data_IF_630789607875
#
_entry.id   IF_630789607875
#
_cell.length_a   1.000
_cell.length_b   1.000
_cell.length_c   1.000
_cell.angle_alpha   90.00
_cell.angle_beta   90.00
_cell.angle_gamma   90.00
#
_symmetry.space_group_name_H-M   'P 1'
#
loop_
_entity.id
_entity.type
_entity.pdbx_description
1 polymer ?
#
# COMPACT_ATOMS: atom_id res chain seq x y z
N UNK A 1 22.76 -35.93 -15.46
CA UNK A 1 23.31 -36.45 -15.77
C UNK A 1 21.80 -37.19 -15.70
N UNK A 2 20.93 -38.51 -16.63
CA UNK A 2 20.03 -39.08 -17.15
C UNK A 2 19.90 -40.58 -16.39
N UNK A 3 19.36 -40.47 -15.61
CA UNK A 3 19.16 -41.94 -15.48
C UNK A 3 17.63 -42.21 -15.65
N UNK A 4 17.70 -43.90 -16.54
CA UNK A 4 16.54 -44.09 -16.33
C UNK A 4 15.29 -44.11 -15.57
N UNK A 5 14.15 -44.05 -15.67
CA UNK A 5 13.11 -43.97 -14.64
C UNK A 5 13.22 -44.97 -13.67
N UNK A 6 13.60 -46.17 -14.69
CA UNK A 6 12.94 -47.68 -13.80
C UNK A 6 14.27 -47.83 -13.25
N UNK A 7 15.20 -47.21 -12.51
CA UNK A 7 16.30 -46.83 -11.84
C UNK A 7 16.28 -45.52 -10.58
N UNK A 8 15.56 -45.31 -10.26
CA UNK A 8 14.62 -44.00 -9.63
C UNK A 8 14.00 -44.75 -8.84
N UNK A 9 14.63 -45.07 -7.25
CA UNK A 9 13.48 -45.17 -5.82
C UNK A 9 12.93 -44.24 -5.47
N UNK A 10 11.28 -44.62 -5.90
CA UNK A 10 10.26 -43.63 -5.80
C UNK A 10 10.53 -42.92 -4.30
N UNK A 11 11.07 -43.73 -3.03
CA UNK A 11 11.21 -43.65 -1.60
C UNK A 11 12.57 -42.51 -1.32
N UNK A 12 13.93 -43.01 -1.74
CA UNK A 12 14.72 -42.30 -2.06
C UNK A 12 15.03 -40.88 -2.32
N UNK A 13 13.83 -40.54 -3.59
CA UNK A 13 13.63 -39.23 -4.18
C UNK A 13 12.59 -38.41 -3.29
N UNK A 14 11.82 -38.79 -2.87
CA UNK A 14 11.22 -37.98 -1.84
C UNK A 14 11.73 -37.95 -0.82
N UNK A 15 12.34 -38.49 0.23
CA UNK A 15 13.65 -38.18 0.80
C UNK A 15 14.75 -37.03 0.35
N UNK A 16 15.05 -37.61 -0.52
CA UNK A 16 15.75 -36.06 -0.96
C UNK A 16 15.10 -34.62 -1.93
N UNK A 17 13.53 -34.90 -1.74
CA UNK A 17 12.95 -33.83 -2.35
C UNK A 17 12.69 -32.74 -0.59
N UNK A 18 12.22 -33.74 0.52
CA UNK A 18 12.12 -32.88 1.87
C UNK A 18 13.66 -32.69 2.48
N UNK A 19 14.45 -33.26 2.11
CA UNK A 19 15.68 -32.42 2.55
C UNK A 19 16.68 -31.43 1.62
N UNK A 20 16.29 -31.29 0.64
CA UNK A 20 16.59 -30.29 -0.47
C UNK A 20 15.61 -29.02 0.21
N UNK A 21 14.42 -29.50 0.30
CA UNK A 21 12.94 -27.87 1.05
C UNK A 21 13.90 -27.42 2.12
N UNK A 22 14.06 -28.49 3.00
CA UNK A 22 14.60 -28.47 4.48
C UNK A 22 15.92 -27.57 4.32
N UNK A 23 16.81 -27.74 3.65
CA UNK A 23 18.10 -26.96 3.27
C UNK A 23 17.84 -25.97 2.85
N UNK A 24 16.82 -25.65 1.55
CA UNK A 24 16.75 -24.21 1.42
C UNK A 24 15.39 -23.60 2.24
N UNK A 25 15.08 -23.64 3.35
CA UNK A 25 14.29 -23.37 4.56
C UNK A 25 12.91 -23.16 3.36
N UNK A 26 12.36 -23.78 2.08
CA UNK A 26 10.63 -23.84 1.80
C UNK A 26 10.09 -24.69 3.18
N UNK A 27 8.83 -23.81 3.08
CA UNK A 27 7.98 -23.84 4.29
C UNK A 27 7.12 -24.68 3.63
N UNK A 28 7.38 -26.15 4.21
CA UNK A 28 6.73 -27.31 3.87
C UNK A 28 5.10 -27.16 4.50
N UNK A 29 4.03 -26.96 3.92
CA UNK A 29 2.76 -26.87 4.11
C UNK A 29 2.11 -27.91 5.08
N UNK A 30 1.64 -28.10 6.18
CA UNK A 30 1.19 -28.90 7.40
C UNK A 30 0.43 -29.63 6.31
N UNK A 31 -0.12 -29.89 5.87
CA UNK A 31 -0.71 -30.90 5.02
C UNK A 31 -0.28 -32.37 4.66
N UNK A 32 1.40 -31.76 3.70
CA UNK A 32 1.92 -32.57 3.95
C UNK A 32 2.48 -33.34 5.10
N UNK A 33 2.98 -33.17 6.25
CA UNK A 33 2.86 -33.68 7.31
C UNK A 33 2.17 -34.49 7.73
N UNK A 34 0.61 -34.71 7.87
CA UNK A 34 -0.61 -35.32 7.89
C UNK A 34 -0.36 -35.89 6.79
N UNK A 35 -0.09 -35.79 5.85
CA UNK A 35 -0.17 -36.91 4.27
C UNK A 35 0.75 -37.98 4.25
N UNK A 36 1.91 -37.46 5.19
CA UNK A 36 2.93 -38.61 5.61
C UNK A 36 2.94 -39.25 6.74
N UNK A 37 2.42 -39.03 7.43
CA UNK A 37 1.88 -39.68 8.61
C UNK A 37 0.75 -40.52 8.40
N UNK A 38 0.21 -40.06 7.37
CA UNK A 38 -1.23 -40.98 6.88
C UNK A 38 -0.44 -42.13 5.84
N UNK A 39 0.27 -41.83 5.39
CA UNK A 39 0.82 -42.80 4.36
C UNK A 39 2.09 -43.71 5.13
N UNK A 40 2.51 -43.69 6.19
CA UNK A 40 3.61 -43.98 6.95
C UNK A 40 2.65 -45.05 7.68
N UNK A 41 1.36 -44.72 8.37
CA UNK A 41 0.34 -45.45 9.44
C UNK A 41 -0.16 -46.76 8.21
N UNK A 42 -0.47 -46.23 7.16
CA UNK A 42 -1.11 -47.36 6.02
C UNK A 42 0.02 -48.31 5.54
N UNK A 43 1.49 -47.64 5.30
CA UNK A 43 2.19 -48.58 4.73
C UNK A 43 2.62 -49.69 6.15
N UNK A 44 2.39 -49.34 7.37
CA UNK A 44 2.28 -50.34 8.76
C UNK A 44 1.71 -50.90 8.95
N UNK A 45 0.21 -50.93 8.64
CA UNK A 45 -1.00 -51.27 8.61
C UNK A 45 -0.59 -52.41 7.51
N UNK A 46 -0.58 -52.38 6.21
CA UNK A 46 0.09 -53.52 5.07
C UNK A 46 0.97 -53.73 5.28
N UNK A 47 2.24 -53.46 5.83
CA UNK A 47 3.48 -54.95 6.39
C UNK A 47 3.14 -55.69 7.18
N UNK A 48 1.71 -55.30 8.25
CA UNK A 48 1.14 -56.15 9.65
C UNK A 48 0.75 -57.31 8.55
N UNK A 49 -0.43 -57.56 7.20
CA UNK A 49 -1.32 -57.60 7.07
C UNK A 49 -0.86 -59.17 6.05
N UNK A 50 0.00 -58.17 5.04
CA UNK A 50 1.04 -58.96 4.20
C UNK A 50 1.86 -58.12 3.64
N UNK A 51 3.37 -59.32 4.18
CA UNK A 51 4.53 -58.19 4.24
C UNK A 51 5.14 -58.38 2.53
N UNK A 52 4.91 -59.17 2.23
CA UNK A 52 5.35 -59.91 0.54
C UNK A 52 4.37 -59.08 -0.56
N UNK A 53 3.50 -58.16 0.01
CA UNK A 53 2.72 -57.25 -1.66
C UNK A 53 3.82 -56.69 -1.55
N UNK A 54 3.77 -56.78 -3.14
CA UNK A 54 4.16 -55.71 -4.16
C UNK A 54 2.99 -54.33 -4.61
N UNK A 55 3.49 -53.30 -3.39
CA UNK A 55 2.80 -51.90 -3.42
C UNK A 55 2.58 -51.34 -4.46
N UNK A 56 3.36 -51.18 -5.61
CA UNK A 56 3.45 -51.11 -6.78
C UNK A 56 2.32 -51.30 -7.94
N UNK A 57 3.09 -52.70 -8.30
CA UNK A 57 2.07 -53.25 -8.49
C UNK A 57 0.32 -53.47 -8.39
N UNK A 58 0.51 -53.52 -6.81
CA UNK A 58 -1.06 -53.04 -6.58
C UNK A 58 -1.71 -51.96 -6.73
N UNK A 59 -1.08 -50.73 -6.44
CA UNK A 59 -1.62 -48.99 -6.74
C UNK A 59 -1.42 -48.75 -8.51
N UNK A 60 -0.55 -49.27 -9.41
CA UNK A 60 -0.45 -49.23 -10.40
C UNK A 60 -1.98 -49.13 -11.25
N UNK A 61 -2.72 -49.84 -11.26
CA UNK A 61 -4.17 -50.19 -11.64
C UNK A 61 -5.04 -48.68 -11.14
N UNK A 62 -5.33 -48.35 -9.81
CA UNK A 62 -5.78 -47.54 -9.12
C UNK A 62 -5.34 -46.11 -9.69
N UNK A 63 -3.56 -45.70 -9.97
CA UNK A 63 -2.82 -44.67 -10.15
C UNK A 63 -3.33 -44.41 -11.54
N UNK A 64 -3.55 -45.56 -12.47
CA UNK A 64 -3.72 -45.23 -13.91
C UNK A 64 -5.73 -44.78 -14.37
N UNK A 65 -6.14 -45.40 -13.14
CA UNK A 65 -7.70 -44.58 -13.03
C UNK A 65 -7.83 -43.55 -12.86
N UNK A 66 -7.44 -43.14 -11.63
CA UNK A 66 -7.42 -41.35 -10.97
C UNK A 66 -6.90 -40.46 -12.12
N UNK A 67 -5.49 -41.27 -13.10
CA UNK A 67 -4.97 -40.18 -13.94
C UNK A 67 -5.81 -40.26 -15.20
N UNK A 68 -6.57 -40.78 -15.46
CA UNK A 68 -7.89 -40.94 -16.56
C UNK A 68 -8.86 -40.23 -15.95
N UNK A 69 -9.43 -40.81 -14.49
CA UNK A 69 -10.19 -39.49 -14.41
C UNK A 69 -9.83 -37.96 -14.11
N UNK A 70 -8.83 -38.25 -13.78
CA UNK A 70 -8.66 -36.16 -13.59
C UNK A 70 -8.58 -35.71 -15.09
N UNK A 71 -8.28 -36.55 -16.11
CA UNK A 71 -8.02 -36.19 -17.44
C UNK A 71 -8.92 -36.15 -18.54
N UNK A 72 -10.19 -37.26 -17.95
CA UNK A 72 -11.29 -37.74 -18.91
C UNK A 72 -11.56 -36.08 -19.39
N UNK A 73 -11.87 -36.23 -21.26
CA UNK A 73 -12.21 -35.28 -21.76
C UNK A 73 -13.49 -35.19 -21.39
N UNK A 74 -14.55 -36.19 -20.61
CA UNK A 74 -15.65 -36.16 -19.91
C UNK A 74 -16.02 -35.03 -18.65
N UNK A 75 -14.90 -34.89 -18.06
CA UNK A 75 -14.78 -33.85 -16.93
C UNK A 75 -14.32 -32.70 -17.44
N UNK A 76 -13.66 -32.22 -18.86
CA UNK A 76 -13.94 -31.12 -19.46
C UNK A 76 -15.84 -30.43 -19.80
N UNK A 77 -16.25 -31.44 -20.58
CA UNK A 77 -17.92 -31.09 -20.73
C UNK A 77 -18.39 -30.71 -19.38
N UNK A 78 -18.07 -30.78 -18.38
CA UNK A 78 -18.91 -30.58 -17.07
C UNK A 78 -18.16 -28.71 -16.88
N UNK A 79 -17.10 -29.06 -17.15
CA UNK A 79 -15.88 -27.31 -17.25
C UNK A 79 -16.70 -26.44 -17.89
N UNK A 80 -16.92 -26.91 -19.63
CA UNK A 80 -17.30 -25.85 -20.21
C UNK A 80 -18.95 -25.78 -20.33
N UNK A 81 -19.46 -26.78 -19.53
CA UNK A 81 -21.39 -26.48 -19.39
C UNK A 81 -21.15 -25.16 -18.40
N UNK A 82 -20.56 -25.30 -17.42
CA UNK A 82 -20.07 -24.60 -16.11
C UNK A 82 -19.86 -23.34 -16.90
N UNK A 83 -18.67 -23.08 -17.44
CA UNK A 83 -18.22 -21.85 -18.40
C UNK A 83 -19.34 -20.87 -18.89
N UNK A 84 -19.77 -22.14 -19.92
CA UNK A 84 -21.43 -21.17 -20.79
C UNK A 84 -22.62 -20.29 -19.86
N UNK A 85 -22.71 -21.42 -18.33
CA UNK A 85 -23.88 -20.87 -17.55
C UNK A 85 -22.86 -19.91 -17.01
N UNK A 86 -21.98 -19.72 -16.55
CA UNK A 86 -21.37 -18.32 -15.94
C UNK A 86 -21.23 -17.36 -17.24
N UNK A 87 -21.08 -17.90 -17.99
CA UNK A 87 -21.24 -16.87 -19.07
C UNK A 87 -22.36 -16.06 -19.55
N UNK A 88 -23.33 -16.62 -19.17
CA UNK A 88 -24.75 -16.55 -19.90
C UNK A 88 -25.43 -15.53 -18.52
N UNK A 89 -25.03 -15.71 -17.24
CA UNK A 89 -24.96 -14.97 -16.41
C UNK A 89 -24.38 -13.68 -16.64
N UNK A 90 -23.49 -13.43 -16.61
CA UNK A 90 -22.86 -12.37 -16.61
C UNK A 90 -23.20 -11.37 -17.77
N UNK A 91 -23.36 -12.02 -18.80
CA UNK A 91 -23.84 -11.50 -20.20
C UNK A 91 -25.08 -10.84 -19.69
N UNK A 92 -26.55 -11.37 -18.91
CA UNK A 92 -27.36 -10.84 -18.49
C UNK A 92 -27.54 -9.68 -17.71
N UNK A 93 -26.49 -9.51 -16.79
CA UNK A 93 -26.09 -8.28 -15.94
C UNK A 93 -25.32 -7.16 -16.16
N UNK A 94 -24.15 -7.28 -17.31
CA UNK A 94 -23.29 -6.70 -17.73
C UNK A 94 -23.98 -5.24 -18.39
N UNK A 95 -25.11 -5.28 -19.72
CA UNK A 95 -25.63 -4.55 -20.76
C UNK A 95 -26.64 -3.41 -19.24
N UNK A 96 -26.84 -3.69 -18.36
CA UNK A 96 -27.69 -3.39 -17.64
C UNK A 96 -26.74 -2.35 -16.75
N UNK A 97 -25.67 -2.39 -16.27
CA UNK A 97 -24.54 -1.88 -15.74
C UNK A 97 -24.00 -1.08 -16.25
N UNK A 98 -23.72 -1.16 -17.99
CA UNK A 98 -23.33 -0.37 -18.44
C UNK A 98 -23.93 0.74 -19.22
N UNK A 99 -25.42 0.27 -19.26
CA UNK A 99 -26.45 1.11 -19.73
C UNK A 99 -26.85 2.10 -18.42
N UNK A 100 -26.62 1.96 -17.41
CA UNK A 100 -26.74 2.49 -16.03
C UNK A 100 -25.13 4.03 -16.64
N UNK A 101 -24.16 3.17 -16.56
CA UNK A 101 -22.81 4.19 -16.83
C UNK A 101 -23.33 5.18 -17.43
N UNK A 102 -23.23 5.24 -18.74
CA UNK A 102 -24.31 5.64 -19.73
C UNK A 102 -24.92 6.73 -19.47
N UNK A 103 -26.35 6.42 -19.16
CA UNK A 103 -26.79 7.34 -18.10
C UNK A 103 -26.53 8.30 -17.15
N UNK A 104 -25.39 7.99 -16.51
CA UNK A 104 -24.91 8.83 -15.46
C UNK A 104 -24.01 10.13 -16.36
N UNK A 105 -23.42 8.91 -17.48
CA UNK A 105 -22.62 10.15 -18.37
C UNK A 105 -23.18 11.03 -19.03
N UNK A 106 -24.73 11.01 -19.61
CA UNK A 106 -25.32 11.79 -20.20
C UNK A 106 -25.90 12.43 -19.68
N UNK A 107 -26.07 12.28 -18.28
CA UNK A 107 -26.86 13.54 -17.23
C UNK A 107 -25.52 14.28 -16.71
N UNK A 108 -24.86 13.96 -17.16
CA UNK A 108 -23.56 14.67 -16.00
C UNK A 108 -23.30 14.76 -15.05
N UNK A 109 -23.89 13.33 -14.66
CA UNK A 109 -23.29 13.02 -12.95
C UNK A 109 -22.15 12.31 -12.72
N UNK A 110 -21.34 12.41 -13.83
CA UNK A 110 -19.80 11.66 -13.66
C UNK A 110 -19.23 12.71 -13.09
N UNK A 111 -18.87 12.83 -12.28
CA UNK A 111 -17.84 14.02 -11.55
C UNK A 111 -16.48 13.41 -11.08
N UNK A 112 -16.10 13.44 -12.65
CA UNK A 112 -14.46 12.51 -11.80
C UNK A 112 -13.39 13.71 -11.07
N UNK A 113 -13.12 13.62 -9.55
CA UNK A 113 -12.89 13.77 -8.90
C UNK A 113 -11.35 14.11 -9.23
N UNK A 114 -10.44 14.22 -10.18
CA UNK A 114 -9.35 14.75 -10.28
C UNK A 114 -8.82 15.23 -9.17
N UNK A 115 -7.97 14.83 -7.91
CA UNK A 115 -7.55 14.88 -6.99
C UNK A 115 -6.05 14.75 -7.49
N UNK A 116 -5.26 15.93 -8.21
CA UNK A 116 -4.40 16.11 -8.46
C UNK A 116 -3.64 16.80 -7.39
N UNK A 117 -2.84 16.21 -6.82
CA UNK A 117 -1.82 16.50 -6.03
C UNK A 117 -1.45 18.25 -6.52
N UNK A 118 -0.87 18.29 -7.26
CA UNK A 118 -0.35 19.43 -8.16
C UNK A 118 -1.29 20.79 -7.97
N UNK A 119 -2.76 20.56 -7.70
CA UNK A 119 -4.03 21.64 -7.35
C UNK A 119 -3.70 21.75 -5.91
N UNK A 120 -3.26 20.97 -5.47
CA UNK A 120 -3.44 20.89 -3.77
C UNK A 120 -2.32 21.93 -3.59
N UNK A 121 -0.78 21.64 -4.33
CA UNK A 121 0.17 22.38 -3.83
C UNK A 121 0.23 23.47 -4.47
N UNK A 122 0.07 24.31 -5.66
CA UNK A 122 -0.85 25.13 -5.62
C UNK A 122 -1.17 26.12 -5.09
N UNK A 123 -2.27 25.40 -4.61
CA UNK A 123 -3.32 26.24 -3.73
C UNK A 123 -2.63 26.36 -2.30
N UNK A 124 -1.58 25.93 -1.97
CA UNK A 124 -0.77 25.85 -0.78
C UNK A 124 0.47 26.73 -0.80
N UNK A 125 1.12 26.91 -1.89
CA UNK A 125 1.74 27.91 -2.34
C UNK A 125 1.69 29.35 -2.53
N UNK A 126 0.10 29.51 -3.39
CA UNK A 126 -0.80 31.07 -3.44
C UNK A 126 -0.88 31.64 -2.02
N UNK A 127 -1.45 30.64 -1.07
CA UNK A 127 -1.74 30.67 0.37
C UNK A 127 -0.52 31.20 1.05
N UNK A 128 0.89 30.56 1.14
CA UNK A 128 1.75 31.48 1.69
C UNK A 128 2.56 32.27 0.96
N UNK A 129 2.44 32.77 -0.41
CA UNK A 129 2.79 33.96 -0.90
C UNK A 129 1.88 35.27 -0.21
N UNK A 130 0.05 34.56 -0.30
CA UNK A 130 -0.36 35.64 0.08
C UNK A 130 0.19 35.87 2.02
N UNK A 131 -0.01 35.42 2.81
CA UNK A 131 0.37 35.45 4.10
C UNK A 131 1.76 36.62 3.85
N UNK A 132 2.91 35.59 3.13
CA UNK A 132 4.01 36.53 3.18
C UNK A 132 3.79 37.75 2.93
N UNK A 133 3.33 38.52 2.03
CA UNK A 133 3.04 39.85 1.45
C UNK A 133 2.33 40.32 2.47
N UNK A 134 1.36 40.07 3.20
CA UNK A 134 0.43 40.52 3.65
C UNK A 134 1.09 40.88 4.99
N UNK A 135 1.91 40.14 5.53
CA UNK A 135 2.82 40.11 6.66
C UNK A 135 3.92 41.59 6.12
N UNK A 136 4.46 40.76 5.06
CA UNK A 136 5.56 42.09 4.88
C UNK A 136 4.95 43.57 4.65
N UNK A 137 3.20 43.51 3.86
CA UNK A 137 2.77 45.38 4.34
C UNK A 137 2.65 45.51 6.00
N UNK A 138 1.83 45.03 6.74
CA UNK A 138 1.61 44.86 7.97
C UNK A 138 3.24 45.47 8.18
N UNK A 139 4.61 44.67 8.04
CA UNK A 139 5.40 45.44 8.57
C UNK A 139 5.89 46.60 8.09
N UNK A 140 6.01 46.81 7.10
CA UNK A 140 6.24 48.11 6.53
C UNK A 140 5.23 49.35 6.68
N UNK A 141 4.17 48.63 7.21
CA UNK A 141 3.12 50.37 7.91
C UNK A 141 3.42 49.70 9.35
N UNK A 142 3.83 49.55 10.45
CA UNK A 142 4.19 49.25 11.45
C UNK A 142 5.61 50.17 11.57
N UNK A 143 7.01 50.09 10.44
CA UNK A 143 8.19 50.72 10.19
C UNK A 143 7.54 52.01 9.85
N UNK A 144 6.74 52.31 9.31
CA UNK A 144 6.48 53.80 8.85
C UNK A 144 6.04 54.25 9.53
N UNK A 145 4.60 53.93 10.29
CA UNK A 145 4.15 54.17 11.37
C UNK A 145 5.08 54.50 12.81
N UNK A 146 5.61 53.96 13.17
CA UNK A 146 6.68 53.96 14.28
C UNK A 146 7.79 55.20 13.74
N UNK A 147 8.03 55.27 12.73
CA UNK A 147 8.66 56.78 12.08
C UNK A 147 8.15 57.90 12.04
N UNK A 148 7.14 57.71 11.53
CA UNK A 148 5.83 58.98 11.51
C UNK A 148 6.04 59.49 13.32
N UNK A 149 5.73 58.65 13.80
CA UNK A 149 5.34 59.19 15.00
C UNK A 149 6.76 59.45 15.63
N UNK A 150 7.94 59.15 15.38
CA UNK A 150 9.13 59.67 15.89
C UNK A 150 9.59 61.45 15.20
N UNK A 151 8.94 61.42 13.77
CA UNK A 151 8.94 62.46 13.44
C UNK A 151 8.40 63.87 13.81
N UNK A 152 6.98 63.37 14.10
CA UNK A 152 6.39 64.29 14.91
C UNK A 152 6.44 65.05 15.85
N UNK A 153 6.95 63.99 17.13
CA UNK A 153 7.42 64.37 18.49
C UNK A 153 8.76 64.62 18.55
N UNK A 154 9.75 64.96 17.27
CA UNK A 154 10.89 66.02 17.26
C UNK A 154 10.22 67.31 17.53
N UNK A 155 8.96 67.76 17.30
CA UNK A 155 8.80 69.53 17.63
C UNK A 155 8.16 69.17 18.97
N UNK A 156 7.90 68.50 20.09
CA UNK A 156 7.61 68.67 21.35
C UNK A 156 9.02 68.01 22.18
N UNK A 157 9.18 68.86 23.40
CA UNK A 157 9.80 68.97 24.20
C UNK A 157 10.15 67.89 25.48
N UNK A 158 10.88 66.90 25.55
CA UNK A 158 11.69 65.55 26.36
C UNK A 158 13.12 64.91 25.94
N UNK A 159 13.98 65.33 26.52
CA UNK A 159 15.39 64.92 25.89
C UNK A 159 16.05 63.50 26.37
N UNK A 160 15.25 62.81 27.13
CA UNK A 160 15.35 62.02 27.77
C UNK A 160 14.58 59.99 27.81
N UNK A 161 13.54 60.21 27.79
CA UNK A 161 12.49 59.20 27.64
C UNK A 161 12.54 58.52 26.51
N UNK A 162 12.69 59.71 25.33
CA UNK A 162 12.28 59.26 24.01
C UNK A 162 12.78 58.08 23.02
N UNK A 163 14.15 58.39 23.30
CA UNK A 163 15.29 57.01 22.61
C UNK A 163 14.85 55.50 23.06
N UNK A 164 14.52 55.41 23.75
CA UNK A 164 13.71 53.95 24.34
C UNK A 164 12.39 53.91 24.05
N UNK A 165 11.71 54.77 23.54
CA UNK A 165 10.18 54.10 23.40
C UNK A 165 10.46 54.06 21.59
N UNK A 166 11.23 54.61 20.93
CA UNK A 166 11.74 54.38 19.78
C UNK A 166 12.52 52.42 19.00
N UNK A 167 13.35 52.50 19.83
CA UNK A 167 14.29 51.05 20.73
C UNK A 167 13.09 50.63 20.94
N UNK A 168 12.33 50.71 21.77
CA UNK A 168 11.40 49.50 21.77
C UNK A 168 10.35 49.29 21.00
N UNK A 169 9.84 50.42 19.84
CA UNK A 169 8.74 50.31 18.98
C UNK A 169 9.78 49.51 17.72
N UNK A 170 11.09 49.62 17.57
CA UNK A 170 12.22 49.13 16.54
C UNK A 170 12.44 47.40 16.58
N UNK A 171 12.67 47.25 18.26
CA UNK A 171 12.81 45.51 18.17
C UNK A 171 11.59 45.25 18.35
N UNK A 172 10.52 45.15 18.98
CA UNK A 172 8.95 44.91 18.75
C UNK A 172 8.83 44.52 17.20
N UNK A 173 9.11 45.82 16.25
CA UNK A 173 8.72 45.33 15.28
C UNK A 173 9.80 44.28 14.37
N UNK A 174 11.02 44.51 14.92
CA UNK A 174 12.15 43.18 14.47
C UNK A 174 11.74 41.95 14.91
N UNK A 175 11.43 42.09 16.09
CA UNK A 175 11.27 40.11 16.93
C UNK A 175 9.92 40.02 16.28
N UNK A 176 8.56 40.73 16.31
CA UNK A 176 7.48 40.15 15.02
C UNK A 176 7.77 39.77 13.52
N UNK A 177 8.72 40.62 13.29
CA UNK A 177 9.24 40.48 11.85
C UNK A 177 10.16 39.16 11.69
N UNK A 178 10.86 38.77 12.68
CA UNK A 178 11.89 37.38 12.40
C UNK A 178 11.25 36.29 13.35
N UNK A 179 10.28 36.77 14.05
CA UNK A 179 9.05 35.60 14.19
C UNK A 179 8.49 34.98 13.25
N UNK A 180 8.07 36.08 12.30
CA UNK A 180 7.31 35.66 11.38
C UNK A 180 7.98 34.63 9.91
N UNK A 181 9.18 35.24 9.88
CA UNK A 181 10.27 34.87 9.06
C UNK A 181 10.39 33.45 9.29
N UNK A 182 10.65 33.78 10.58
CA UNK A 182 11.55 32.66 11.40
C UNK A 182 9.89 30.98 11.15
N UNK A 183 8.84 31.29 11.23
CA UNK A 183 7.58 30.67 11.09
C UNK A 183 7.48 30.14 10.06
N UNK A 184 7.46 31.10 8.93
CA UNK A 184 7.35 30.85 7.76
C UNK A 184 8.58 30.28 6.72
N UNK A 185 9.72 30.06 7.21
CA UNK A 185 10.99 29.18 6.84
C UNK A 185 10.82 27.94 7.46
N UNK A 186 10.13 27.86 8.81
CA UNK A 186 10.48 26.85 9.61
C UNK A 186 8.87 25.63 9.10
N UNK A 187 8.04 26.62 8.94
CA UNK A 187 6.72 25.62 8.18
C UNK A 187 6.69 25.48 6.92
N UNK A 188 7.88 25.41 6.08
CA UNK A 188 8.36 25.20 4.61
C UNK A 188 8.94 23.97 5.18
N UNK A 189 9.39 23.46 6.27
CA UNK A 189 10.57 22.57 6.27
C UNK A 189 10.00 21.49 7.21
N UNK A 190 8.99 21.80 8.11
CA UNK A 190 7.94 20.68 8.38
C UNK A 190 7.11 19.78 8.18
N UNK A 191 8.09 19.21 6.89
CA UNK A 191 7.39 18.07 6.17
C UNK A 191 6.79 17.56 7.97
N UNK A 192 5.51 16.81 7.37
CA UNK A 192 4.86 15.58 8.16
C UNK A 192 5.83 14.37 9.23
N UNK A 193 6.36 14.98 10.28
CA UNK A 193 6.67 14.60 11.03
C UNK A 193 5.18 13.32 11.42
N UNK A 194 4.96 12.24 10.48
CA UNK A 194 3.94 11.10 10.96
C UNK A 194 4.32 10.53 12.16
N UNK A 195 3.48 10.98 12.97
CA UNK A 195 3.65 10.71 14.26
C UNK A 195 2.49 9.58 14.61
N UNK A 196 2.81 8.33 13.38
CA UNK A 196 1.98 6.91 13.30
C UNK A 196 3.03 6.07 14.44
N UNK A 197 4.39 6.06 13.94
CA UNK A 197 4.79 5.33 14.16
C UNK A 197 5.39 4.81 16.15
N UNK A 198 4.90 5.94 16.79
CA UNK A 198 5.90 5.66 17.91
C UNK A 198 4.00 4.78 18.87
N UNK A 199 3.20 4.10 17.86
CA UNK A 199 1.70 3.60 19.05
C UNK A 199 2.32 2.00 17.82
N UNK A 200 3.15 1.17 18.46
CA UNK A 200 3.44 -0.43 18.62
C UNK A 200 4.05 -1.28 19.92
#
# INVERSE_FOLDING_TARGET
MGRKLSEVDPGMLMRELVDLAMKYKIKIPKEYAVLSKASATTEGIVRQLDPELDVTQAALPYAKQLLYDRYSPASMSGGFLRVLLQLQGFLQDTPQQLAQILMDLEGGKFNVNVRSDELSRLNTNVKALGILLFTGMLASGLIVGAFSLVGRASEGVGQTVWPLAALIGLSLAAMLFGAALSWTLLSGRVKKISLRRFLK
#
